data_IF_502725718491
#
_entry.id   IF_502725718491
#
_cell.length_a   1.000
_cell.length_b   1.000
_cell.length_c   1.000
_cell.angle_alpha   90.00
_cell.angle_beta   90.00
_cell.angle_gamma   90.00
#
_symmetry.space_group_name_H-M   'P 1'
#
loop_
_entity.id
_entity.type
_entity.pdbx_description
1 polymer ?
#
# COMPACT_ATOMS: atom_id res chain seq x y z
N UNK A 1 31.71 -20.71 -11.32
CA UNK A 1 32.81 -21.88 -10.29
C UNK A 1 32.52 -21.30 -8.94
N UNK A 2 33.69 -20.34 -8.66
CA UNK A 2 33.81 -19.76 -6.93
C UNK A 2 32.13 -19.04 -6.60
N UNK A 3 31.94 -18.37 -7.59
CA UNK A 3 30.48 -17.62 -7.35
C UNK A 3 28.91 -18.94 -6.78
N UNK A 4 29.27 -19.62 -7.46
CA UNK A 4 28.29 -20.81 -7.58
C UNK A 4 28.42 -21.22 -5.93
N UNK A 5 29.70 -21.72 -5.46
CA UNK A 5 30.26 -21.91 -4.35
C UNK A 5 29.39 -21.06 -3.44
N UNK A 6 29.88 -19.63 -3.27
CA UNK A 6 29.65 -18.66 -2.57
C UNK A 6 27.77 -18.52 -2.42
N UNK A 7 27.15 -18.79 -3.76
CA UNK A 7 25.85 -18.58 -3.65
C UNK A 7 25.18 -19.85 -2.49
N UNK A 8 25.21 -21.33 -2.76
CA UNK A 8 25.05 -22.05 -2.44
C UNK A 8 25.21 -22.14 -0.88
N UNK A 9 26.80 -21.47 -0.15
CA UNK A 9 26.77 -21.33 0.79
C UNK A 9 26.02 -20.50 1.92
N UNK A 10 25.67 -19.14 1.46
CA UNK A 10 24.01 -18.47 1.45
C UNK A 10 22.85 -18.58 1.62
N UNK A 11 22.48 -19.50 0.75
CA UNK A 11 21.39 -20.15 0.71
C UNK A 11 21.37 -21.32 1.99
N UNK A 12 22.38 -22.31 2.10
CA UNK A 12 22.16 -22.76 3.44
C UNK A 12 22.26 -22.27 4.63
N UNK A 13 23.07 -20.97 4.52
CA UNK A 13 22.71 -20.34 5.87
C UNK A 13 21.28 -19.63 6.13
N UNK A 14 20.98 -19.46 4.99
CA UNK A 14 19.52 -18.52 4.86
C UNK A 14 18.55 -19.61 5.21
N UNK A 15 18.37 -21.20 4.61
CA UNK A 15 17.93 -22.22 5.13
C UNK A 15 17.82 -22.35 7.16
N UNK A 16 19.12 -22.29 7.73
CA UNK A 16 19.66 -22.50 8.76
C UNK A 16 18.95 -21.23 9.50
N UNK A 17 18.91 -20.12 9.23
CA UNK A 17 18.69 -19.08 9.88
C UNK A 17 17.00 -19.05 9.60
N UNK A 18 16.32 -19.68 9.12
CA UNK A 18 14.91 -19.63 8.77
C UNK A 18 14.54 -20.89 9.68
N UNK A 19 14.84 -21.99 9.44
CA UNK A 19 14.95 -22.89 10.04
C UNK A 19 14.65 -22.50 12.02
N UNK A 20 15.64 -21.64 11.96
CA UNK A 20 16.16 -21.35 13.61
C UNK A 20 15.16 -20.33 14.10
N UNK A 21 14.19 -20.24 13.22
CA UNK A 21 13.23 -18.90 13.39
C UNK A 21 13.66 -17.23 13.13
N UNK A 22 14.81 -17.05 12.96
CA UNK A 22 15.28 -15.68 12.30
C UNK A 22 14.44 -15.40 10.53
N UNK A 23 14.26 -13.75 11.11
CA UNK A 23 14.07 -12.87 9.79
C UNK A 23 15.35 -12.95 8.37
N UNK A 24 16.62 -13.27 8.80
CA UNK A 24 17.52 -13.70 7.77
C UNK A 24 18.64 -13.13 7.80
N UNK A 25 19.63 -13.19 6.71
CA UNK A 25 20.71 -13.21 7.64
C UNK A 25 21.64 -11.13 7.19
N UNK A 26 22.54 -10.98 8.29
CA UNK A 26 23.39 -9.81 7.96
C UNK A 26 24.55 -10.15 7.24
N UNK A 27 24.48 -9.68 6.15
CA UNK A 27 25.87 -9.32 5.02
C UNK A 27 26.74 -8.47 5.71
N UNK A 28 28.06 -8.48 6.54
CA UNK A 28 28.67 -7.17 6.75
C UNK A 28 29.78 -7.78 5.51
N UNK A 29 31.01 -6.42 5.23
CA UNK A 29 32.26 -6.84 5.10
C UNK A 29 33.04 -6.47 6.06
N UNK A 30 34.34 -7.14 6.25
CA UNK A 30 34.73 -7.39 7.87
C UNK A 30 35.84 -6.51 7.52
N UNK A 31 36.41 -5.45 6.00
CA UNK A 31 37.21 -4.66 6.08
C UNK A 31 36.65 -3.07 6.70
N UNK A 32 35.39 -3.42 6.53
CA UNK A 32 34.42 -1.87 6.56
C UNK A 32 34.95 -1.31 8.67
N UNK A 33 34.85 -0.30 8.57
CA UNK A 33 34.81 -0.18 9.99
C UNK A 33 34.05 0.39 10.40
N UNK A 34 33.25 0.32 11.69
CA UNK A 34 32.00 0.96 12.09
C UNK A 34 31.63 2.29 11.55
N UNK A 35 30.80 2.85 11.32
CA UNK A 35 30.37 4.31 10.91
C UNK A 35 29.15 4.62 10.72
N UNK A 36 28.81 5.08 12.26
CA UNK A 36 27.11 5.92 12.03
C UNK A 36 27.01 6.48 11.04
N UNK A 37 25.13 6.38 10.84
CA UNK A 37 25.30 7.10 9.61
C UNK A 37 25.45 8.58 10.02
N UNK A 38 25.92 9.24 9.19
CA UNK A 38 26.12 10.51 9.23
C UNK A 38 24.96 11.54 8.39
N UNK A 39 24.02 11.24 8.03
CA UNK A 39 22.68 11.74 6.95
C UNK A 39 21.95 10.68 6.61
N UNK A 40 20.60 10.98 5.92
CA UNK A 40 19.89 10.56 5.59
C UNK A 40 20.00 9.14 4.45
N UNK A 41 20.96 8.31 3.82
CA UNK A 41 21.81 7.27 3.47
C UNK A 41 22.36 6.49 3.85
N UNK A 42 22.05 5.46 3.95
CA UNK A 42 22.34 4.11 4.75
C UNK A 42 23.48 3.83 4.22
N UNK A 43 24.54 3.26 4.59
CA UNK A 43 25.65 2.95 4.40
C UNK A 43 25.59 1.19 3.96
N UNK A 44 25.93 1.25 2.43
CA UNK A 44 25.74 -0.26 1.63
C UNK A 44 26.93 -1.14 2.53
N UNK A 45 27.19 -0.95 3.37
CA UNK A 45 28.43 -1.72 4.17
C UNK A 45 27.77 -3.03 5.09
N UNK A 46 26.58 -3.07 5.58
CA UNK A 46 25.19 -3.59 6.09
C UNK A 46 24.68 -4.47 5.18
N UNK A 47 24.31 -5.02 4.21
CA UNK A 47 23.30 -5.89 3.50
C UNK A 47 22.10 -6.40 4.63
N UNK A 48 21.06 -6.84 4.46
CA UNK A 48 19.87 -7.59 4.83
C UNK A 48 19.17 -8.19 3.86
N UNK A 49 19.67 -9.57 3.99
CA UNK A 49 18.66 -10.65 3.42
C UNK A 49 17.82 -11.12 3.52
N UNK A 50 16.19 -10.69 3.81
CA UNK A 50 15.28 -11.60 4.12
C UNK A 50 14.41 -12.32 3.30
N UNK A 51 13.57 -13.38 3.56
CA UNK A 51 12.54 -14.40 3.23
C UNK A 51 12.13 -13.45 2.16
N UNK A 52 11.86 -12.34 2.56
CA UNK A 52 10.76 -11.23 1.41
C UNK A 52 11.07 -10.76 0.79
N UNK A 53 12.55 -11.07 0.54
CA UNK A 53 13.18 -10.41 -0.72
C UNK A 53 13.71 -10.96 -1.88
N UNK A 54 13.14 -12.60 -1.40
CA UNK A 54 13.05 -13.49 -2.58
C UNK A 54 12.06 -14.30 -2.88
N UNK A 55 11.87 -13.95 -4.41
CA UNK A 55 10.57 -14.47 -5.06
C UNK A 55 10.03 -15.62 -4.99
N UNK A 56 9.55 -15.37 -4.70
CA UNK A 56 8.32 -17.24 -3.94
C UNK A 56 8.79 -17.93 -2.61
N UNK A 57 9.66 -16.65 -2.01
CA UNK A 57 9.45 -17.45 -0.54
C UNK A 57 8.71 -16.60 0.47
N UNK A 58 8.63 -15.30 -0.15
CA UNK A 58 7.83 -14.52 0.84
C UNK A 58 6.32 -14.93 0.98
N UNK A 59 5.87 -14.62 1.84
CA UNK A 59 4.27 -15.19 1.81
C UNK A 59 3.26 -14.28 1.65
N UNK A 60 2.58 -14.31 0.63
CA UNK A 60 1.40 -13.37 0.11
C UNK A 60 0.08 -13.66 0.09
N UNK A 61 -0.75 -13.09 -0.10
CA UNK A 61 -2.19 -13.11 0.30
C UNK A 61 -3.20 -12.26 -0.64
N UNK A 62 -4.49 -13.20 -1.10
CA UNK A 62 -4.88 -12.62 -1.96
C UNK A 62 -5.91 -11.76 -1.35
N UNK A 63 -6.11 -10.62 -1.66
CA UNK A 63 -6.85 -9.54 -0.64
C UNK A 63 -7.80 -8.96 -1.70
N UNK A 64 -9.25 -8.23 -1.32
CA UNK A 64 -9.88 -7.61 -1.82
C UNK A 64 -10.33 -6.35 -1.07
N UNK A 65 -9.91 -5.60 -1.77
CA UNK A 65 -10.22 -4.04 -1.71
C UNK A 65 -11.23 -3.33 -1.32
N UNK A 66 -11.79 -2.86 -0.27
CA UNK A 66 -13.01 -3.04 0.72
C UNK A 66 -13.18 -1.28 0.71
N UNK A 67 -12.23 -0.48 1.11
CA UNK A 67 -12.28 0.48 1.20
C UNK A 67 -10.79 1.38 1.19
N UNK A 68 -11.19 3.21 1.57
CA UNK A 68 -9.65 4.16 1.63
C UNK A 68 -9.82 5.13 2.14
N UNK A 69 -8.73 5.50 2.24
CA UNK A 69 -8.37 6.74 3.22
C UNK A 69 -8.37 7.77 2.22
N UNK A 70 -8.41 9.37 2.51
CA UNK A 70 -7.35 10.18 1.47
C UNK A 70 -5.87 10.13 2.38
N UNK A 71 -5.15 10.28 1.19
CA UNK A 71 -3.45 10.62 1.80
C UNK A 71 -2.94 11.57 2.39
N UNK A 72 -2.18 11.59 2.82
CA UNK A 72 -1.35 12.40 3.26
C UNK A 72 0.18 12.65 2.53
N UNK A 73 0.24 14.09 2.41
CA UNK A 73 1.94 14.34 1.91
C UNK A 73 2.04 14.57 0.60
N UNK A 74 2.93 13.41 0.56
CA UNK A 74 3.37 13.14 -0.95
C UNK A 74 2.16 12.65 -1.51
N UNK A 75 1.22 11.71 -0.95
CA UNK A 75 0.05 11.02 -1.49
C UNK A 75 -1.35 11.82 -1.32
N UNK A 76 -1.46 13.11 -0.99
CA UNK A 76 -2.66 13.92 -1.27
C UNK A 76 -3.57 14.07 -2.18
N UNK A 77 -3.11 13.18 -3.25
CA UNK A 77 -4.04 13.92 -4.20
C UNK A 77 -4.94 12.13 -4.41
N UNK A 78 -4.02 11.30 -3.85
CA UNK A 78 -4.52 9.85 -3.52
C UNK A 78 -5.25 9.13 -2.79
N UNK A 79 -5.80 7.77 -3.48
CA UNK A 79 -6.71 7.07 -2.11
C UNK A 79 -5.33 6.76 -1.32
N UNK A 80 -4.80 6.61 -0.16
CA UNK A 80 -4.36 6.23 0.60
C UNK A 80 -4.34 6.01 2.39
N UNK A 81 -4.10 4.57 3.07
CA UNK A 81 -4.24 3.64 3.07
C UNK A 81 -5.24 3.42 2.45
N UNK A 82 -5.00 2.04 1.83
CA UNK A 82 -6.57 0.88 1.26
C UNK A 82 -6.36 0.10 2.56
N UNK A 83 -7.78 0.28 2.51
CA UNK A 83 -8.42 -0.98 3.18
C UNK A 83 -8.81 -2.52 2.61
N UNK A 84 -7.90 -3.36 2.79
CA UNK A 84 -8.05 -5.04 2.45
C UNK A 84 -8.96 -5.41 2.81
N UNK A 85 -9.27 -6.98 3.00
CA UNK A 85 -10.18 -7.67 3.46
C UNK A 85 -10.15 -9.47 2.42
N UNK A 86 -10.08 -10.41 3.21
CA UNK A 86 -10.24 -11.90 3.04
C UNK A 86 -12.02 -12.32 2.98
N UNK A 87 -12.15 -13.17 2.46
CA UNK A 87 -13.52 -13.87 2.34
C UNK A 87 -13.39 -14.55 3.78
N UNK A 88 -14.28 -14.78 4.65
CA UNK A 88 -14.85 -15.72 5.37
C UNK A 88 -15.58 -17.32 5.00
N UNK A 89 -14.92 -17.75 4.71
CA UNK A 89 -15.94 -19.17 4.55
C UNK A 89 -16.48 -19.46 5.04
N UNK A 90 -17.22 -19.52 6.27
CA UNK A 90 -18.24 -19.81 7.11
C UNK A 90 -19.36 -19.04 6.64
N UNK A 91 -19.22 -17.27 6.87
CA UNK A 91 -20.15 -16.77 6.86
C UNK A 91 -20.49 -16.02 5.43
N UNK A 92 -19.24 -16.06 4.90
CA UNK A 92 -19.37 -15.64 3.00
C UNK A 92 -19.25 -14.16 3.21
N UNK A 93 -18.71 -13.11 4.52
CA UNK A 93 -18.44 -12.06 4.92
C UNK A 93 -17.49 -11.65 4.15
N UNK A 94 -16.82 -10.45 4.25
CA UNK A 94 -15.43 -9.72 3.53
C UNK A 94 -14.96 -9.77 5.17
N UNK A 95 -13.72 -10.02 5.91
CA UNK A 95 -13.30 -9.69 7.05
C UNK A 95 -12.03 -8.37 6.85
N UNK A 96 -11.97 -7.25 7.49
CA UNK A 96 -11.04 -6.72 6.71
C UNK A 96 -9.54 -7.21 7.76
N UNK A 97 -8.46 -6.98 6.62
CA UNK A 97 -7.03 -7.66 7.64
C UNK A 97 -6.19 -6.62 7.41
N UNK A 98 -5.75 -5.69 6.43
CA UNK A 98 -4.86 -4.51 7.33
C UNK A 98 -5.31 -3.42 6.02
N UNK A 99 -4.44 -2.65 6.66
CA UNK A 99 -4.24 -1.21 5.43
C UNK A 99 -3.04 -1.44 5.09
N UNK A 100 -3.05 -0.87 3.64
CA UNK A 100 -2.22 -1.01 2.29
C UNK A 100 -1.42 0.48 2.19
N UNK A 101 -0.54 0.51 3.14
CA UNK A 101 0.17 1.71 2.54
C UNK A 101 1.09 2.32 1.39
N UNK A 102 1.88 1.02 0.92
CA UNK A 102 3.26 1.13 0.25
C UNK A 102 3.42 -0.62 -0.67
N UNK A 103 4.26 -0.44 -1.70
CA UNK A 103 4.32 -1.59 -2.89
C UNK A 103 3.73 -0.76 -4.28
N UNK A 104 2.55 -0.11 -4.56
CA UNK A 104 1.95 0.60 -5.33
C UNK A 104 2.88 1.70 -6.20
N UNK A 105 3.18 1.83 -7.74
CA UNK A 105 3.39 2.70 -8.53
C UNK A 105 2.85 3.64 -8.35
N UNK A 106 3.01 5.29 -8.38
CA UNK A 106 2.55 6.41 -8.50
C UNK A 106 1.28 6.27 -9.85
N UNK A 107 1.73 5.34 -10.79
CA UNK A 107 0.59 5.43 -11.80
C UNK A 107 -0.56 4.19 -11.52
N UNK A 108 -0.16 3.19 -10.64
CA UNK A 108 -1.68 2.93 -9.57
C UNK A 108 -2.48 3.56 -8.62
N UNK A 109 -1.89 4.12 -7.70
CA UNK A 109 -2.61 5.13 -7.28
C UNK A 109 -3.25 5.84 -7.87
N UNK A 110 -2.70 6.60 -8.96
CA UNK A 110 -3.32 7.55 -10.18
C UNK A 110 -4.75 6.76 -10.36
N UNK A 111 -4.76 5.64 -11.24
CA UNK A 111 -5.58 4.90 -12.24
C UNK A 111 -6.82 4.02 -10.84
N UNK A 112 -6.20 3.76 -10.38
CA UNK A 112 -7.06 3.86 -9.01
C UNK A 112 -8.13 4.51 -8.31
N UNK A 113 -7.28 5.64 -7.88
CA UNK A 113 -8.34 6.75 -7.44
C UNK A 113 -8.95 6.94 -8.41
N UNK A 114 -8.94 7.27 -9.16
CA UNK A 114 -9.40 7.89 -10.82
C UNK A 114 -10.56 6.48 -10.62
N UNK A 115 -10.62 5.27 -10.58
CA UNK A 115 -11.61 3.89 -11.19
C UNK A 115 -12.21 4.31 -10.16
N UNK A 116 -12.19 4.50 -8.84
CA UNK A 116 -12.77 4.47 -7.56
C UNK A 116 -14.02 5.08 -7.20
N UNK A 117 -13.05 6.80 -6.87
CA UNK A 117 -13.80 8.04 -6.87
C UNK A 117 -14.06 8.50 -8.48
N UNK A 118 -13.81 7.92 -9.24
CA UNK A 118 -14.67 8.75 -10.50
C UNK A 118 -13.45 10.04 -10.96
N UNK A 119 -12.56 11.06 -10.31
CA UNK A 119 -12.04 11.69 -10.31
C UNK A 119 -10.32 11.32 -11.37
N UNK A 120 -9.98 12.84 -11.51
CA UNK A 120 -9.23 12.67 -12.29
C UNK A 120 -7.52 13.54 -10.89
N UNK A 121 -8.27 14.25 -10.06
CA UNK A 121 -7.20 14.16 -8.87
C UNK A 121 -7.88 15.20 -7.68
N UNK A 122 -8.08 14.74 -6.57
CA UNK A 122 -8.26 15.21 -5.51
C UNK A 122 -8.43 16.77 -5.05
N UNK A 123 -7.50 17.65 -5.88
CA UNK A 123 -7.30 18.62 -5.98
C UNK A 123 -8.66 19.12 -7.18
N UNK A 124 -9.74 18.62 -7.24
CA UNK A 124 -10.23 20.05 -7.44
C UNK A 124 -11.10 21.01 -6.44
N UNK A 125 -10.03 22.04 -5.87
CA UNK A 125 -10.27 22.57 -5.35
C UNK A 125 -11.36 23.82 -5.28
N UNK A 126 -11.96 23.38 -3.72
CA UNK A 126 -12.89 24.75 -3.55
C UNK A 126 -12.03 26.13 -3.88
N UNK A 127 -11.85 26.90 -4.76
CA UNK A 127 -11.28 28.09 -5.15
C UNK A 127 -12.55 28.67 -4.77
N UNK A 128 -12.57 28.57 -3.00
CA UNK A 128 -13.21 29.94 -2.14
C UNK A 128 -12.12 31.22 -2.35
N UNK A 129 -12.66 31.81 -3.38
CA UNK A 129 -12.54 33.36 -4.15
C UNK A 129 -13.53 33.56 -3.81
N UNK A 130 -13.88 34.39 -2.66
CA UNK A 130 -14.49 35.60 -2.47
C UNK A 130 -14.12 37.04 -3.40
N UNK A 131 -14.90 37.38 -4.03
CA UNK A 131 -14.55 38.42 -4.69
C UNK A 131 -16.31 39.13 -5.36
N UNK A 132 -16.15 40.22 -5.20
CA UNK A 132 -17.89 41.01 -5.42
C UNK A 132 -17.54 41.04 -7.25
N UNK A 133 -18.97 40.84 -7.62
CA UNK A 133 -19.62 41.99 -8.75
C UNK A 133 -20.54 40.95 -9.63
N UNK A 134 -21.30 42.00 -9.79
CA UNK A 134 -22.63 41.84 -10.84
C UNK A 134 -23.34 41.08 -11.26
N UNK A 135 -24.79 40.64 -10.95
CA UNK A 135 -25.39 38.94 -11.81
C UNK A 135 -25.58 38.94 -12.76
N UNK A 136 -25.75 38.15 -13.50
CA UNK A 136 -27.05 37.82 -14.21
C UNK A 136 -27.19 35.90 -14.55
N UNK A 137 -28.46 35.64 -14.57
CA UNK A 137 -28.89 34.70 -14.62
C UNK A 137 -28.23 32.98 -15.46
N UNK A 138 -27.64 31.88 -15.28
CA UNK A 138 -27.72 31.12 -15.90
C UNK A 138 -27.90 29.82 -14.63
N UNK A 139 -28.68 28.93 -14.69
CA UNK A 139 -28.99 27.29 -14.52
C UNK A 139 -27.29 26.88 -14.73
N UNK A 140 -26.53 26.71 -13.78
CA UNK A 140 -25.32 25.33 -13.88
C UNK A 140 -25.85 24.41 -13.32
N UNK A 141 -26.39 23.32 -13.92
CA UNK A 141 -26.58 22.11 -13.68
C UNK A 141 -26.14 21.24 -12.47
N UNK A 142 -26.75 19.89 -11.24
CA UNK A 142 -26.20 19.44 -10.97
C UNK A 142 -24.85 19.49 -10.25
N UNK A 143 -24.59 20.37 -9.03
CA UNK A 143 -23.57 19.34 -8.37
C UNK A 143 -23.98 18.31 -7.63
N UNK A 144 -23.32 17.29 -8.34
CA UNK A 144 -23.02 15.46 -8.08
C UNK A 144 -22.39 15.85 -7.07
N UNK A 145 -22.45 16.45 -5.71
CA UNK A 145 -21.64 16.00 -4.44
C UNK A 145 -21.82 14.05 -4.75
N UNK A 146 -20.44 13.72 -4.35
CA UNK A 146 -20.40 12.03 -4.29
C UNK A 146 -20.76 11.59 -2.97
N UNK A 147 -21.21 11.29 -2.73
CA UNK A 147 -21.78 10.94 -1.17
C UNK A 147 -20.74 9.69 -1.44
N UNK A 148 -19.90 9.97 0.68
CA UNK A 148 -19.50 8.57 0.71
C UNK A 148 -20.41 7.37 0.79
N UNK A 149 -19.91 6.51 -0.64
CA UNK A 149 -20.81 5.33 -0.26
C UNK A 149 -20.50 4.26 0.85
N UNK A 150 -22.38 3.83 0.98
CA UNK A 150 -22.61 3.27 2.52
C UNK A 150 -21.81 2.12 2.88
N UNK A 151 -21.32 1.83 3.69
CA UNK A 151 -20.55 0.43 3.90
C UNK A 151 -21.13 -0.87 3.19
N UNK A 152 -20.84 -1.51 2.38
CA UNK A 152 -21.59 -2.74 1.98
C UNK A 152 -21.75 -3.97 2.95
N UNK A 153 -22.94 -4.40 2.68
CA UNK A 153 -23.59 -4.89 3.91
C UNK A 153 -22.88 -6.45 3.87
N UNK A 154 -21.92 -6.93 3.13
CA UNK A 154 -21.30 -7.96 3.09
C UNK A 154 -19.74 -7.92 3.56
N UNK A 155 -19.69 -6.68 4.19
CA UNK A 155 -18.24 -6.25 5.10
C UNK A 155 -18.30 -6.13 6.03
N UNK A 156 -17.15 -7.53 7.19
CA UNK A 156 -17.55 -6.81 8.82
C UNK A 156 -15.99 -6.51 8.97
N UNK A 157 -16.01 -4.99 9.78
CA UNK A 157 -15.03 -4.57 10.05
C UNK A 157 -15.40 -3.01 10.86
N UNK A 158 -14.06 -3.27 12.25
CA UNK A 158 -14.31 -1.91 13.11
C UNK A 158 -13.78 -0.96 12.25
N UNK A 159 -13.42 -0.92 10.88
CA UNK A 159 -12.59 0.23 10.50
C UNK A 159 -13.60 1.09 9.58
N UNK A 160 -13.35 2.23 10.04
CA UNK A 160 -14.23 3.40 9.00
C UNK A 160 -13.36 4.21 8.43
N UNK A 161 -13.24 3.76 6.89
CA UNK A 161 -13.01 4.33 5.51
C UNK A 161 -13.42 5.39 5.67
N UNK A 162 -12.82 6.33 4.62
CA UNK A 162 -13.59 7.39 4.22
C UNK A 162 -14.35 7.21 3.43
N UNK A 163 -13.72 6.36 2.12
CA UNK A 163 -14.34 5.85 1.24
C UNK A 163 -14.79 4.32 0.99
N UNK A 164 -15.77 3.91 0.95
CA UNK A 164 -16.19 2.12 0.94
C UNK A 164 -15.93 2.30 -0.82
N UNK A 165 -15.43 0.88 -0.62
CA UNK A 165 -15.77 0.49 -2.23
C UNK A 165 -16.49 -1.03 -2.50
N UNK A 166 -17.39 -0.53 -3.70
CA UNK A 166 -17.83 -2.40 -4.29
C UNK A 166 -16.40 -3.34 -4.30
N UNK A 167 -16.41 -4.70 -3.61
CA UNK A 167 -15.56 -5.39 -3.91
C UNK A 167 -15.95 -5.95 -5.45
N UNK A 168 -14.31 -6.04 -5.79
CA UNK A 168 -14.09 -6.23 -8.11
C UNK A 168 -13.59 -6.80 -7.99
N UNK A 169 -12.32 -6.59 -7.77
CA UNK A 169 -11.09 -7.25 -8.02
C UNK A 169 -10.40 -7.78 -6.27
N UNK A 170 -9.48 -8.90 -6.78
CA UNK A 170 -8.54 -9.03 -5.98
C UNK A 170 -6.82 -8.80 -6.04
N UNK A 171 -6.36 -8.36 -4.92
CA UNK A 171 -5.42 -7.72 -5.30
C UNK A 171 -4.11 -8.99 -4.23
N UNK A 172 -3.09 -9.26 -4.92
CA UNK A 172 -1.73 -9.89 -4.47
C UNK A 172 -1.00 -9.11 -3.76
N UNK A 173 -0.97 -9.05 -1.77
CA UNK A 173 -0.49 -8.31 -1.00
C UNK A 173 0.63 -9.53 -0.41
N UNK A 174 1.81 -9.01 -0.48
CA UNK A 174 3.34 -9.90 0.24
C UNK A 174 3.04 -8.67 1.42
N UNK A 175 3.13 -9.82 2.64
CA UNK A 175 3.61 -10.12 4.11
C UNK A 175 5.33 -10.44 4.53
N UNK A 176 5.17 -9.67 5.74
CA UNK A 176 6.85 -9.97 6.04
C UNK A 176 6.91 -11.16 7.12
#
# INVERSE_FOLDING_TARGET
>A
ADDDKATRRLERWMGCALAAGCEGLMCKRLEAPYTPSSGPSRSAVWGKLKKDYVSGLGDTFDLVPIGGWQGSGRKKEWISPWLVACVDPDSGTLQSVCRVMSGFTDEFYRENTRLYLGRNSVLDSCTDETDDDAGKGGECGHRGGLQAQERPPNVETDEAPKFWFTPREVWEIGGA
#
